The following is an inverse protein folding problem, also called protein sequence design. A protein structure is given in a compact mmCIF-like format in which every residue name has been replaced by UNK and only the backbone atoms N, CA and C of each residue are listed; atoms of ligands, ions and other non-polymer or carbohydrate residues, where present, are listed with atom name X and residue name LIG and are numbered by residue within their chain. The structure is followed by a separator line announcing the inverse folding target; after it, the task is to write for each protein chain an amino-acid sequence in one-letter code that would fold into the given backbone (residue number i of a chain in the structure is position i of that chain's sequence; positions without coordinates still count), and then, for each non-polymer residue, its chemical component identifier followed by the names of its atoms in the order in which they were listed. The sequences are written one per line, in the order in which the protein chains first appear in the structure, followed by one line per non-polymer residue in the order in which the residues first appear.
data_IF_029472651517
#
_entry.id   IF_029472651517
#
_cell.length_a   1.000
_cell.length_b   1.000
_cell.length_c   1.000
_cell.angle_alpha   90.00
_cell.angle_beta   90.00
_cell.angle_gamma   90.00
#
_symmetry.space_group_name_H-M   'P 1'
#
loop_
_entity.id
_entity.type
_entity.pdbx_description
1 polymer ?
#
# COMPACT_ATOMS: atom_id res chain seq x y z
N UNK A 1 43.71 -7.70 13.60
CA UNK A 1 42.84 -7.68 14.70
C UNK A 1 41.51 -6.75 14.40
N UNK A 2 39.82 -7.47 14.25
CA UNK A 2 38.78 -6.73 14.45
C UNK A 2 38.12 -6.32 15.57
N UNK A 3 37.41 -5.71 16.20
CA UNK A 3 37.36 -5.71 17.63
C UNK A 3 35.82 -5.24 17.09
N UNK A 4 34.32 -5.82 17.23
CA UNK A 4 33.24 -5.94 17.16
C UNK A 4 32.76 -5.47 18.31
N UNK A 5 31.51 -4.32 18.28
CA UNK A 5 30.47 -3.86 19.55
C UNK A 5 29.02 -4.57 18.87
N UNK A 6 28.56 -4.71 19.68
CA UNK A 6 26.40 -4.70 19.26
C UNK A 6 25.93 -3.17 19.72
N UNK A 7 25.01 -3.33 18.21
CA UNK A 7 24.24 -1.77 17.95
C UNK A 7 22.87 -1.85 18.27
N UNK A 8 22.42 -1.69 19.29
CA UNK A 8 20.59 -1.58 19.71
C UNK A 8 20.18 -0.90 18.24
N UNK A 9 19.50 -1.31 17.20
CA UNK A 9 18.42 -0.58 16.01
C UNK A 9 16.91 -0.80 16.52
N UNK A 10 16.59 0.63 16.53
CA UNK A 10 15.16 0.07 16.26
C UNK A 10 14.85 -0.66 15.24
N UNK A 11 14.02 -1.72 15.15
CA UNK A 11 13.46 -2.24 13.69
C UNK A 11 11.75 -2.68 13.76
N UNK A 12 11.09 -2.71 13.07
CA UNK A 12 9.71 -2.92 12.62
C UNK A 12 9.52 -4.24 13.06
N UNK A 13 9.19 -4.27 14.31
CA UNK A 13 8.74 -5.91 14.76
C UNK A 13 6.97 -6.05 14.25
N UNK A 14 6.08 -5.20 14.28
CA UNK A 14 4.85 -5.21 13.61
C UNK A 14 4.24 -3.86 12.88
N UNK A 15 3.59 -4.29 11.94
CA UNK A 15 2.41 -3.31 11.58
C UNK A 15 0.86 -3.56 11.82
N UNK A 16 0.24 -2.49 11.75
CA UNK A 16 -1.51 -3.13 11.92
C UNK A 16 -1.97 -2.05 10.98
N UNK A 17 -3.32 -2.67 10.35
CA UNK A 17 -3.73 -2.29 9.15
C UNK A 17 -4.96 -1.20 9.99
N UNK A 18 -4.74 0.04 9.49
CA UNK A 18 -5.32 1.22 10.42
C UNK A 18 -7.06 1.21 9.87
N UNK A 19 -7.78 0.33 9.36
CA UNK A 19 -8.93 0.20 8.99
C UNK A 19 -9.76 -1.10 10.15
N UNK A 20 -8.92 -2.30 9.86
CA UNK A 20 -9.46 -3.36 11.10
C UNK A 20 -8.88 -3.63 12.26
N UNK A 21 -7.35 -2.71 12.44
CA UNK A 21 -6.41 -2.71 13.51
C UNK A 21 -6.45 -4.29 13.86
N UNK A 22 -6.45 -4.52 12.92
CA UNK A 22 -5.20 -6.03 13.06
C UNK A 22 -3.72 -6.00 12.24
N UNK A 23 -3.19 -7.13 13.00
CA UNK A 23 -2.10 -7.15 12.31
C UNK A 23 -1.68 -7.56 10.54
N UNK A 24 -0.76 -6.55 10.33
CA UNK A 24 -0.62 -7.39 8.77
C UNK A 24 0.62 -7.79 8.23
N UNK A 25 0.58 -8.73 9.65
CA UNK A 25 2.15 -9.50 10.03
C UNK A 25 1.53 -10.48 10.19
N UNK A 26 1.78 -11.57 9.18
CA UNK A 26 1.18 -13.31 9.34
C UNK A 26 1.90 -14.32 9.36
N UNK A 27 1.67 -14.77 10.85
CA UNK A 27 2.03 -15.71 10.78
C UNK A 27 1.51 -17.42 10.23
N UNK A 28 2.83 -18.22 8.94
CA UNK A 28 2.32 -19.13 8.50
C UNK A 28 3.59 -20.36 8.49
N UNK A 29 3.65 -21.60 8.81
CA UNK A 29 4.36 -22.25 9.02
C UNK A 29 5.84 -22.47 9.83
N UNK A 30 5.17 -21.35 11.04
CA UNK A 30 6.47 -20.97 12.12
C UNK A 30 7.00 -19.40 11.28
N UNK A 31 6.61 -18.54 10.16
CA UNK A 31 7.61 -17.97 9.40
C UNK A 31 6.61 -16.77 9.47
N UNK A 32 7.45 -15.35 9.77
CA UNK A 32 6.06 -14.40 9.70
C UNK A 32 5.99 -13.64 8.40
N UNK A 33 5.15 -13.49 7.55
CA UNK A 33 5.15 -13.08 5.94
C UNK A 33 4.27 -12.07 6.23
N UNK A 34 4.94 -10.98 5.53
CA UNK A 34 4.19 -9.12 5.44
C UNK A 34 2.94 -9.42 4.35
N UNK A 35 1.98 -9.00 4.79
CA UNK A 35 0.85 -9.32 3.65
C UNK A 35 0.28 -7.61 4.14
N UNK A 36 1.13 -6.18 3.72
CA UNK A 36 0.94 -4.96 4.12
C UNK A 36 0.90 -4.01 2.14
N UNK A 37 -0.31 -3.57 2.44
CA UNK A 37 -0.16 -2.07 1.11
C UNK A 37 -0.20 -1.03 2.03
N UNK A 38 0.77 -0.29 1.41
CA UNK A 38 1.18 1.19 1.72
C UNK A 38 0.32 2.11 0.45
N UNK A 39 -0.79 2.84 1.36
CA UNK A 39 -0.75 4.25 0.50
C UNK A 39 -0.62 5.67 1.22
N UNK A 40 0.44 6.35 0.62
CA UNK A 40 1.41 7.02 1.08
C UNK A 40 1.27 8.16 -0.01
N UNK A 41 0.78 9.57 0.61
CA UNK A 41 1.43 11.05 -0.39
C UNK A 41 2.01 11.55 0.58
N UNK A 42 3.17 12.53 -0.17
CA UNK A 42 3.72 13.83 0.84
C UNK A 42 3.11 15.16 -0.41
N UNK A 43 2.69 16.15 0.04
CA UNK A 43 3.10 17.16 -1.27
C UNK A 43 3.82 18.25 -0.41
N UNK A 44 4.39 18.58 -1.54
CA UNK A 44 5.28 19.69 -1.32
C UNK A 44 4.77 21.05 -2.12
N UNK A 45 5.67 21.60 -2.26
CA UNK A 45 5.22 23.58 -2.62
C UNK A 45 4.61 23.63 -3.25
N UNK A 46 3.42 24.61 -3.42
CA UNK A 46 2.83 24.84 -4.75
C UNK A 46 1.23 23.40 -4.41
N UNK A 47 1.32 22.85 -4.14
CA UNK A 47 -0.05 21.74 -3.51
C UNK A 47 -1.06 22.63 -2.64
N UNK A 48 -1.72 22.53 -3.21
CA UNK A 48 -3.39 23.31 -1.75
C UNK A 48 -3.14 22.55 -0.27
N UNK A 49 -2.33 21.24 -0.26
CA UNK A 49 -2.24 20.47 0.63
C UNK A 49 -0.64 20.41 0.98
N UNK A 50 0.36 21.49 1.17
CA UNK A 50 1.62 21.58 1.16
C UNK A 50 2.19 21.55 2.43
N UNK A 51 2.99 20.65 2.04
CA UNK A 51 3.67 20.40 3.65
C UNK A 51 2.61 18.91 4.40
N UNK A 52 1.49 18.69 3.71
CA UNK A 52 0.28 17.54 4.49
C UNK A 52 1.30 16.12 4.05
N UNK A 53 1.72 15.10 4.34
CA UNK A 53 1.94 14.15 4.37
C UNK A 53 0.51 12.79 4.82
N UNK A 54 0.60 12.19 4.02
CA UNK A 54 -0.47 10.95 4.51
C UNK A 54 0.15 9.50 4.27
N UNK A 55 -0.12 8.91 5.42
CA UNK A 55 0.53 7.30 5.18
C UNK A 55 -0.40 6.47 6.13
N UNK A 56 -1.22 5.36 5.20
CA UNK A 56 -1.99 4.43 6.00
C UNK A 56 -1.29 3.30 5.27
N UNK A 57 -1.56 2.02 6.46
CA UNK A 57 -0.97 0.41 6.50
C UNK A 57 -2.19 0.01 6.24
N UNK A 58 -2.86 -0.79 5.21
CA UNK A 58 -3.87 -1.57 4.83
C UNK A 58 -3.05 -3.15 4.36
N UNK A 59 -3.79 -3.91 4.98
CA UNK A 59 -3.83 -5.49 4.86
C UNK A 59 -4.49 -5.77 3.51
N UNK A 60 -4.34 -6.47 2.43
CA UNK A 60 -4.85 -6.93 1.40
C UNK A 60 -6.17 -6.80 1.47
N UNK A 61 -7.21 -7.31 1.88
CA UNK A 61 -8.45 -6.94 2.19
C UNK A 61 -8.55 -5.09 1.92
N UNK A 62 -8.37 -4.46 2.54
CA UNK A 62 -8.69 -3.17 2.56
C UNK A 62 -7.77 -2.47 1.54
N UNK A 63 -6.61 -2.44 1.50
CA UNK A 63 -6.10 -2.11 0.14
C UNK A 63 -6.74 -2.78 -0.91
N UNK A 64 -7.48 -3.73 -1.55
CA UNK A 64 -8.40 -4.43 -2.74
C UNK A 64 -9.45 -3.14 -2.38
N UNK A 65 -10.09 -2.89 -1.73
CA UNK A 65 -11.16 -2.02 -0.89
C UNK A 65 -10.96 -0.43 -2.00
N UNK A 66 -9.64 0.10 -1.34
CA UNK A 66 -9.03 1.13 -2.11
C UNK A 66 -9.00 0.93 -3.27
N UNK A 67 -8.52 -0.01 -4.03
CA UNK A 67 -8.26 -0.18 -5.19
C UNK A 67 -9.05 -0.01 -5.78
N UNK A 68 -10.17 -0.87 -5.85
CA UNK A 68 -11.75 -1.05 -6.25
C UNK A 68 -12.17 0.68 -6.27
N UNK A 69 -12.43 0.94 -5.05
CA UNK A 69 -13.04 2.05 -5.11
C UNK A 69 -12.08 3.55 -6.08
N UNK A 70 -11.24 3.49 -6.49
CA UNK A 70 -10.03 4.19 -7.43
C UNK A 70 -10.37 3.61 -8.61
N UNK A 71 -10.94 2.39 -8.61
CA UNK A 71 -11.19 1.80 -10.15
C UNK A 71 -12.43 2.23 -10.47
N UNK A 72 -13.30 2.13 -9.93
CA UNK A 72 -14.54 2.42 -10.25
C UNK A 72 -14.95 3.95 -10.42
N UNK A 73 -14.49 5.13 -9.55
CA UNK A 73 -14.37 6.36 -9.79
C UNK A 73 -13.33 6.64 -11.62
N UNK A 74 -12.34 5.82 -11.49
CA UNK A 74 -11.83 5.58 -13.49
C UNK A 74 -12.81 5.48 -14.38
N UNK A 75 -13.46 4.46 -13.92
CA UNK A 75 -14.70 3.97 -14.66
C UNK A 75 -15.78 5.23 -15.08
N UNK A 76 -16.44 5.63 -13.78
CA UNK A 76 -17.39 6.88 -14.08
C UNK A 76 -16.84 8.17 -15.00
N UNK A 77 -15.23 8.52 -14.90
CA UNK A 77 -15.11 9.55 -15.75
C UNK A 77 -14.93 8.82 -17.18
N UNK A 78 -15.04 7.70 -17.34
CA UNK A 78 -14.28 7.44 -19.25
C UNK A 78 -15.34 6.46 -20.06
N UNK A 79 -16.60 6.38 -19.13
CA UNK A 79 -17.43 5.36 -19.95
C UNK A 79 -18.30 5.92 -20.49
N UNK A 80 -18.19 7.73 -20.97
CA UNK A 80 -18.83 7.63 -21.79
C UNK A 80 -17.94 8.15 -22.99
N UNK A 81 -16.45 8.67 -22.62
CA UNK A 81 -15.18 8.56 -23.63
C UNK A 81 -14.87 7.20 -24.60
N UNK A 82 -14.75 7.32 -25.73
CA UNK A 82 -14.92 6.28 -26.69
C UNK A 82 -13.13 5.97 -27.00
N UNK A 83 -12.84 7.45 -26.80
CA UNK A 83 -11.51 7.03 -26.85
C UNK A 83 -10.40 6.80 -25.92
N UNK A 84 -10.88 6.18 -24.91
CA UNK A 84 -10.39 5.92 -23.13
C UNK A 84 -10.83 4.82 -23.24
N UNK A 85 -10.08 3.66 -22.80
CA UNK A 85 -10.22 2.27 -22.22
C UNK A 85 -10.75 2.30 -20.93
N UNK A 86 -11.69 1.41 -20.77
CA UNK A 86 -12.27 0.98 -19.40
C UNK A 86 -11.16 0.42 -18.15
N UNK A 87 -10.88 0.34 -16.94
CA UNK A 87 -10.08 0.01 -16.42
C UNK A 87 -10.18 -1.61 -16.11
N UNK A 88 -9.51 -2.44 -16.25
CA UNK A 88 -9.28 -3.85 -16.49
C UNK A 88 -9.31 -4.41 -15.39
N UNK A 89 -8.28 -5.42 -15.26
CA UNK A 89 -7.57 -5.87 -14.63
C UNK A 89 -6.66 -6.05 -13.77
N UNK A 90 -5.68 -5.06 -14.61
CA UNK A 90 -4.11 -4.67 -14.61
C UNK A 90 -3.99 -4.18 -13.78
N UNK A 91 -5.40 -3.08 -14.04
CA UNK A 91 -5.37 -1.53 -13.08
C UNK A 91 -4.94 -1.66 -11.57
N UNK A 92 -3.51 -0.61 -11.96
CA UNK A 92 -2.60 -0.80 -10.43
C UNK A 92 -1.61 -1.93 -10.74
N UNK A 93 -1.63 -3.00 -11.16
CA UNK A 93 -0.93 -3.87 -10.79
C UNK A 93 0.38 -3.80 -11.54
N UNK A 94 1.38 -3.47 -11.13
CA UNK A 94 3.24 -2.87 -11.46
C UNK A 94 3.85 -4.17 -11.93
N UNK A 95 3.54 -5.47 -11.15
CA UNK A 95 4.25 -6.76 -11.25
C UNK A 95 3.26 -7.92 -10.84
N UNK A 96 3.17 -8.99 -11.74
CA UNK A 96 3.01 -10.23 -11.36
C UNK A 96 3.87 -10.99 -10.81
N UNK A 97 4.13 -11.53 -9.69
CA UNK A 97 4.92 -12.77 -9.55
C UNK A 97 4.29 -13.96 -10.07
N UNK A 98 5.17 -14.69 -10.40
CA UNK A 98 5.03 -16.23 -10.81
C UNK A 98 4.62 -16.69 -9.29
N UNK A 99 3.45 -17.77 -8.91
CA UNK A 99 3.14 -17.90 -8.31
C UNK A 99 3.60 -19.43 -8.37
#
# INVERSE_FOLDING_TARGET
MKILAEKVVETVVNRICDICNDSVMIEMNGHTHKECGELKASWGYGSKADGITYGLDLCENYFEVALHALKDYRRSIVMFDEKQELPDKAFGIATKGLR
#
